data_IF_309960495420
#
_entry.id   IF_309960495420
#
_cell.length_a   1.000
_cell.length_b   1.000
_cell.length_c   1.000
_cell.angle_alpha   90.00
_cell.angle_beta   90.00
_cell.angle_gamma   90.00
#
_symmetry.space_group_name_H-M   'P 1'
#
loop_
_entity.id
_entity.type
_entity.pdbx_description
1 polymer ?
#
# COMPACT_ATOMS: atom_id res chain seq x y z
N UNK A 1 -3.99 8.97 -31.16
CA UNK A 1 -3.30 8.29 -29.47
C UNK A 1 -2.36 9.55 -29.27
N UNK A 2 -2.68 9.98 -27.94
CA UNK A 2 -1.57 10.90 -27.58
C UNK A 2 -0.36 9.93 -26.54
N UNK A 3 0.30 10.35 -26.60
CA UNK A 3 1.53 9.98 -25.81
C UNK A 3 2.21 10.49 -24.68
N UNK A 4 2.19 10.40 -23.42
CA UNK A 4 2.45 11.05 -22.21
C UNK A 4 3.86 10.87 -21.73
N UNK A 5 5.26 11.83 -21.91
CA UNK A 5 6.51 11.44 -20.61
C UNK A 5 5.98 12.33 -19.34
N UNK A 6 6.67 12.21 -19.25
CA UNK A 6 6.98 12.79 -17.61
C UNK A 6 8.22 12.67 -16.82
N UNK A 7 8.72 13.84 -17.00
CA UNK A 7 10.33 13.96 -16.29
C UNK A 7 10.22 14.63 -15.17
N UNK A 8 11.49 14.63 -14.37
CA UNK A 8 11.71 15.30 -13.16
C UNK A 8 13.30 15.72 -13.18
N UNK A 9 13.09 16.65 -12.77
CA UNK A 9 14.90 17.22 -12.33
C UNK A 9 14.66 18.09 -11.10
N UNK A 10 15.50 17.31 -10.36
CA UNK A 10 15.95 18.15 -8.84
C UNK A 10 16.96 19.13 -9.33
N UNK A 11 16.08 20.72 -8.90
CA UNK A 11 16.74 21.94 -9.17
C UNK A 11 17.53 22.33 -7.60
N UNK A 12 17.47 21.70 -7.09
CA UNK A 12 18.06 21.86 -5.32
C UNK A 12 17.50 20.10 -4.30
N UNK A 13 18.70 20.45 -3.51
CA UNK A 13 18.50 19.07 -2.78
C UNK A 13 17.84 19.26 -1.30
N UNK A 14 17.86 20.92 -1.27
CA UNK A 14 17.08 21.05 0.42
C UNK A 14 17.21 19.39 1.48
N UNK A 15 16.26 18.94 2.01
CA UNK A 15 16.73 18.24 3.03
C UNK A 15 17.33 16.32 2.58
N UNK A 16 17.25 16.23 1.11
CA UNK A 16 17.63 15.04 0.81
C UNK A 16 19.15 15.42 0.82
N UNK A 17 20.03 15.76 1.15
CA UNK A 17 21.36 15.93 2.13
C UNK A 17 21.67 15.45 2.96
N UNK A 18 20.46 15.25 3.56
CA UNK A 18 20.52 14.68 5.15
C UNK A 18 19.83 13.22 4.79
N UNK A 19 18.91 13.21 4.41
CA UNK A 19 18.25 11.54 4.10
C UNK A 19 19.07 10.74 3.57
N UNK A 20 19.77 11.28 2.47
CA UNK A 20 20.35 9.98 1.49
C UNK A 20 19.21 10.29 0.04
N UNK A 21 19.67 10.23 -1.12
CA UNK A 21 19.50 10.39 -2.61
C UNK A 21 18.30 9.65 -2.63
N UNK A 22 17.52 10.84 -3.67
CA UNK A 22 16.18 10.14 -3.92
C UNK A 22 15.91 9.69 -5.25
N UNK A 23 16.79 8.46 -5.82
CA UNK A 23 16.89 7.96 -6.64
C UNK A 23 17.19 8.68 -7.92
N UNK A 24 17.49 7.96 -9.10
CA UNK A 24 17.58 8.90 -10.07
C UNK A 24 16.90 9.59 -10.54
N UNK A 25 17.40 10.86 -10.79
CA UNK A 25 16.31 11.56 -11.64
C UNK A 25 16.42 11.74 -13.23
N UNK A 26 15.05 11.68 -13.65
CA UNK A 26 14.55 10.60 -15.26
C UNK A 26 14.67 12.19 -16.10
N UNK A 27 15.72 12.67 -16.61
CA UNK A 27 16.19 13.89 -17.29
C UNK A 27 15.21 13.57 -18.52
N UNK A 28 14.58 14.79 -19.00
CA UNK A 28 14.10 14.90 -20.23
C UNK A 28 14.53 15.63 -21.14
N UNK A 29 14.95 15.07 -22.33
CA UNK A 29 15.66 16.53 -23.31
C UNK A 29 14.68 17.48 -24.02
N UNK A 30 15.26 19.05 -24.14
CA UNK A 30 14.19 19.96 -24.32
C UNK A 30 13.55 19.74 -25.78
N UNK A 31 12.21 19.98 -25.78
CA UNK A 31 11.81 19.79 -26.50
C UNK A 31 10.90 21.14 -27.05
N UNK A 32 10.55 21.47 -27.90
CA UNK A 32 9.56 22.51 -28.25
C UNK A 32 8.62 22.25 -29.41
N UNK A 33 7.31 23.01 -29.19
CA UNK A 33 5.98 22.83 -29.40
C UNK A 33 6.04 22.30 -30.61
N UNK A 34 5.52 21.36 -31.34
CA UNK A 34 5.53 20.99 -32.76
C UNK A 34 6.93 20.14 -33.05
N UNK A 35 7.73 19.96 -32.77
CA UNK A 35 8.66 19.30 -33.40
C UNK A 35 8.45 18.04 -33.68
N UNK A 36 8.61 17.08 -34.96
CA UNK A 36 8.40 15.96 -35.83
C UNK A 36 9.39 15.04 -34.99
N UNK A 37 8.79 14.30 -33.56
CA UNK A 37 9.15 13.13 -33.70
C UNK A 37 9.63 11.90 -34.32
N UNK A 38 10.30 10.91 -34.59
CA UNK A 38 10.33 9.93 -34.97
C UNK A 38 10.18 8.80 -33.64
N UNK A 39 9.39 7.63 -33.83
CA UNK A 39 9.63 6.81 -32.60
C UNK A 39 10.96 5.76 -33.02
N UNK A 40 11.84 5.77 -32.03
CA UNK A 40 13.12 4.72 -32.06
C UNK A 40 12.52 3.52 -31.81
N UNK A 41 11.84 3.14 -31.72
CA UNK A 41 11.50 1.46 -31.52
C UNK A 41 9.82 1.54 -31.86
N UNK A 42 9.29 0.16 -32.29
CA UNK A 42 7.81 0.16 -32.77
C UNK A 42 7.13 0.33 -31.14
N UNK A 43 6.01 0.48 -31.29
CA UNK A 43 4.92 0.68 -29.77
C UNK A 43 5.14 -0.78 -29.43
N UNK A 44 5.12 -1.22 -28.24
CA UNK A 44 5.12 -2.50 -27.42
C UNK A 44 3.78 -1.84 -26.76
N UNK A 45 2.79 -3.24 -27.10
CA UNK A 45 1.55 -2.95 -26.48
C UNK A 45 1.56 -4.12 -24.79
N UNK A 46 2.18 -3.37 -24.31
CA UNK A 46 2.12 -4.00 -22.83
C UNK A 46 0.52 -4.10 -22.10
N UNK A 47 0.12 -5.45 -21.61
CA UNK A 47 -1.15 -5.49 -21.24
C UNK A 47 -0.82 -5.19 -19.29
N UNK A 48 -1.11 -4.51 -19.10
CA UNK A 48 -1.56 -4.44 -17.54
C UNK A 48 -2.53 -5.38 -16.91
N UNK A 49 -1.75 -5.88 -16.12
CA UNK A 49 -3.38 -6.93 -14.96
C UNK A 49 -3.60 -6.38 -13.98
N UNK A 50 -4.27 -5.77 -13.35
CA UNK A 50 -4.94 -5.48 -11.71
C UNK A 50 -4.41 -6.30 -10.75
N UNK A 51 -3.31 -6.01 -10.10
CA UNK A 51 -3.40 -6.36 -9.07
C UNK A 51 -3.98 -6.27 -7.89
N UNK A 52 -4.30 -7.67 -7.14
CA UNK A 52 -5.07 -7.28 -6.17
C UNK A 52 -4.40 -6.30 -4.95
N UNK A 53 -5.07 -5.64 -4.27
CA UNK A 53 -4.82 -4.71 -3.24
C UNK A 53 -3.65 -5.34 -2.00
N UNK A 54 -2.37 -4.78 -2.19
CA UNK A 54 -1.24 -5.01 -1.07
C UNK A 54 -2.00 -5.63 0.05
N UNK A 55 -1.41 -6.59 0.74
CA UNK A 55 -1.53 -6.99 2.19
C UNK A 55 -0.79 -6.29 2.93
N UNK A 56 -1.21 -6.20 3.92
CA UNK A 56 -0.98 -5.57 5.13
C UNK A 56 0.38 -5.60 5.76
N UNK A 57 1.79 -4.77 5.89
CA UNK A 57 2.70 -5.23 6.67
C UNK A 57 2.30 -4.15 8.35
N UNK A 58 3.04 -4.54 9.18
CA UNK A 58 3.46 -3.79 10.20
C UNK A 58 2.80 -2.36 10.09
N UNK A 59 4.09 -1.53 9.35
CA UNK A 59 3.69 -0.44 9.11
C UNK A 59 2.79 0.17 8.39
N UNK A 60 2.23 -0.94 7.70
CA UNK A 60 0.68 -0.20 6.84
C UNK A 60 -0.20 -0.27 7.68
N UNK A 61 -0.31 -1.80 8.67
CA UNK A 61 -1.22 -2.01 9.46
C UNK A 61 -1.36 -0.47 10.94
N UNK A 62 0.20 -0.41 11.19
CA UNK A 62 0.09 0.71 12.04
C UNK A 62 -0.41 2.27 11.44
N UNK A 63 -0.06 2.25 10.67
CA UNK A 63 -1.06 3.86 9.32
C UNK A 63 -2.49 3.72 9.43
N UNK A 64 -2.67 2.49 9.29
CA UNK A 64 -3.97 2.14 9.05
C UNK A 64 -4.95 2.10 10.49
N UNK A 65 -4.28 1.93 11.70
CA UNK A 65 -5.12 1.67 13.01
C UNK A 65 -5.22 3.46 13.36
N UNK A 66 -4.13 4.33 13.04
CA UNK A 66 -3.87 5.67 13.33
C UNK A 66 -5.08 5.89 12.60
N UNK A 67 -5.13 5.88 11.21
CA UNK A 67 -6.23 6.59 10.66
C UNK A 67 -7.53 6.62 10.91
N UNK A 68 -7.98 5.50 11.53
CA UNK A 68 -9.56 4.96 12.22
C UNK A 68 -9.47 5.46 14.15
N UNK A 69 -8.24 5.90 14.71
CA UNK A 69 -8.42 6.51 15.68
C UNK A 69 -8.20 5.12 16.81
N UNK A 70 -7.65 4.26 16.42
CA UNK A 70 -7.63 2.54 16.93
C UNK A 70 -6.36 2.55 17.45
N UNK A 71 -6.73 2.65 18.92
CA UNK A 71 -5.13 2.59 19.42
C UNK A 71 -4.35 3.78 19.77
N UNK A 72 -3.16 3.86 20.08
CA UNK A 72 -1.83 4.97 20.98
C UNK A 72 -0.59 4.43 20.36
N UNK A 73 0.63 5.61 20.19
CA UNK A 73 1.74 4.85 19.77
C UNK A 73 1.80 3.58 20.83
N UNK A 74 1.84 3.70 22.54
CA UNK A 74 2.44 2.55 23.15
C UNK A 74 1.62 1.30 23.08
N UNK A 75 0.57 1.47 22.20
CA UNK A 75 -0.95 0.49 22.07
C UNK A 75 -0.26 -0.48 20.81
N UNK A 76 -0.14 0.43 19.86
CA UNK A 76 0.04 -0.81 18.19
C UNK A 76 0.93 -1.65 18.25
N UNK A 77 2.07 -2.06 19.29
CA UNK A 77 3.23 -3.28 19.48
C UNK A 77 1.97 -4.26 20.03
N UNK A 78 1.59 -3.71 21.23
CA UNK A 78 1.10 -4.64 22.02
C UNK A 78 -0.26 -5.36 21.35
N UNK A 79 -1.10 -4.55 20.46
CA UNK A 79 -2.14 -5.18 19.94
C UNK A 79 -2.09 -5.93 18.08
N UNK A 80 -0.52 -5.80 17.80
CA UNK A 80 -0.25 -6.39 16.87
C UNK A 80 0.32 -8.06 17.85
N UNK A 81 1.04 -7.88 18.74
CA UNK A 81 1.64 -9.14 19.17
C UNK A 81 0.60 -9.52 19.65
N UNK A 82 -0.69 -9.49 20.02
CA UNK A 82 -1.97 -10.19 20.97
C UNK A 82 -2.52 -10.62 19.92
N UNK A 83 -2.53 -10.21 18.92
CA UNK A 83 -3.82 -11.04 17.31
C UNK A 83 -2.70 -11.98 16.53
N UNK A 84 -1.63 -11.92 16.75
CA UNK A 84 -0.49 -12.91 16.64
C UNK A 84 -0.44 -14.00 17.44
N UNK A 85 -0.47 -13.82 18.85
CA UNK A 85 0.07 -14.75 19.78
C UNK A 85 -1.49 -15.86 20.03
N UNK A 86 -2.68 -14.96 19.80
CA UNK A 86 -3.84 -15.58 19.35
C UNK A 86 -4.10 -16.28 18.37
N UNK A 87 -3.30 -16.64 17.42
CA UNK A 87 -3.41 -17.01 16.61
C UNK A 87 -4.61 -16.88 15.05
N UNK A 88 -4.94 -15.17 15.06
CA UNK A 88 -5.76 -14.74 14.31
C UNK A 88 -5.01 -14.48 13.37
N UNK A 89 -3.95 -13.96 13.46
CA UNK A 89 -2.96 -13.46 11.80
C UNK A 89 -2.03 -14.17 12.29
N UNK A 90 -0.83 -14.70 11.18
CA UNK A 90 0.06 -14.99 10.99
C UNK A 90 0.86 -14.09 9.29
N UNK A 91 2.33 -14.05 9.75
CA UNK A 91 3.04 -13.70 9.29
C UNK A 91 3.55 -14.02 8.18
N UNK A 92 3.57 -14.28 6.76
CA UNK A 92 4.44 -14.77 5.91
C UNK A 92 5.16 -13.27 5.43
N UNK A 93 6.42 -13.76 4.70
CA UNK A 93 7.45 -12.36 3.60
C UNK A 93 6.48 -11.02 4.41
N UNK A 94 7.17 -10.99 5.48
CA UNK A 94 6.85 -9.46 6.10
C UNK A 94 5.03 -8.88 6.11
N UNK A 95 4.47 -9.68 5.35
CA UNK A 95 3.14 -9.42 5.45
C UNK A 95 2.21 -10.23 6.55
N UNK A 96 1.06 -9.86 6.48
CA UNK A 96 -0.40 -10.27 7.04
C UNK A 96 -1.18 -11.21 6.41
N UNK A 97 -1.22 -12.56 7.15
CA UNK A 97 -2.39 -13.40 6.90
C UNK A 97 -3.29 -14.17 7.85
N UNK A 98 -4.77 -13.41 7.70
CA UNK A 98 -5.46 -14.23 8.93
C UNK A 98 -5.33 -15.68 8.49
N UNK A 99 -5.64 -16.08 9.84
CA UNK A 99 -5.92 -18.08 9.87
C UNK A 99 -7.11 -18.16 9.61
N UNK A 100 -7.79 -19.12 9.29
CA UNK A 100 -8.89 -19.68 9.12
C UNK A 100 -10.25 -19.48 10.19
N UNK A 101 -9.12 -19.69 12.04
CA UNK A 101 -10.01 -18.70 13.02
C UNK A 101 -10.19 -17.52 13.22
N UNK A 102 -9.39 -16.36 12.90
CA UNK A 102 -9.45 -15.17 12.50
C UNK A 102 -10.25 -14.89 11.61
N UNK A 103 -10.67 -15.54 10.31
CA UNK A 103 -11.76 -15.66 9.91
C UNK A 103 -12.54 -15.83 10.16
N UNK A 104 -13.44 -16.84 10.62
CA UNK A 104 -14.27 -17.35 11.70
C UNK A 104 -15.02 -16.88 12.89
N UNK A 105 -14.07 -16.12 13.29
CA UNK A 105 -14.41 -15.24 14.49
C UNK A 105 -14.88 -14.02 14.33
N UNK A 106 -13.79 -13.44 12.94
CA UNK A 106 -14.44 -12.28 12.37
C UNK A 106 -15.98 -12.07 12.09
N UNK A 107 -16.32 -13.13 11.81
CA UNK A 107 -17.64 -13.53 10.76
C UNK A 107 -18.75 -13.40 11.61
N UNK A 108 -18.17 -14.39 12.97
CA UNK A 108 -19.37 -14.69 14.15
C UNK A 108 -19.47 -13.79 14.75
N UNK A 109 -18.43 -12.76 15.10
CA UNK A 109 -18.60 -10.95 15.71
C UNK A 109 -18.99 -10.23 14.85
N UNK A 110 -19.21 -10.50 13.22
CA UNK A 110 -19.84 -8.67 12.88
C UNK A 110 -21.53 -9.16 12.94
N UNK A 111 -21.96 -10.04 13.20
CA UNK A 111 -23.49 -9.65 13.30
C UNK A 111 -24.08 -8.90 14.76
N UNK A 112 -23.07 -9.51 15.73
CA UNK A 112 -23.51 -9.31 17.31
C UNK A 112 -23.12 -7.80 17.74
N UNK A 113 -22.03 -7.60 16.90
CA UNK A 113 -21.27 -6.35 17.61
C UNK A 113 -20.61 -5.40 16.61
N UNK A 114 -22.06 -4.83 15.60
CA UNK A 114 -22.34 -3.81 14.27
C UNK A 114 -21.32 -2.66 14.79
N UNK A 115 -21.29 -2.07 15.76
CA UNK A 115 -20.32 -0.85 16.26
C UNK A 115 -18.91 -1.16 16.46
N UNK A 116 -18.71 -2.71 16.69
CA UNK A 116 -17.11 -3.20 16.66
C UNK A 116 -16.96 -4.03 15.50
N UNK A 117 -17.50 -4.22 15.06
CA UNK A 117 -17.43 -4.43 13.51
C UNK A 117 -17.16 -3.55 11.90
N UNK A 118 -16.47 -2.24 12.31
CA UNK A 118 -16.07 -1.49 11.59
C UNK A 118 -14.89 -1.43 10.54
N UNK A 119 -14.68 -3.09 11.13
CA UNK A 119 -13.69 -3.48 10.05
C UNK A 119 -14.26 -4.65 9.19
N UNK A 120 -15.58 -4.93 9.27
CA UNK A 120 -16.12 -6.08 8.56
C UNK A 120 -17.56 -5.58 7.41
N UNK A 121 -17.82 -3.88 7.77
CA UNK A 121 -18.87 -3.84 7.07
C UNK A 121 -19.10 -2.94 5.52
N UNK A 122 -18.09 -2.68 5.03
CA UNK A 122 -17.41 -2.79 3.58
C UNK A 122 -16.71 -2.71 3.15
N UNK A 123 -15.81 -4.02 2.91
CA UNK A 123 -14.90 -4.44 2.12
C UNK A 123 -13.64 -3.79 3.18
N UNK A 124 -12.99 -4.73 4.01
CA UNK A 124 -11.47 -4.68 4.11
C UNK A 124 -10.83 -5.74 4.64
N UNK A 125 -11.30 -6.66 5.82
CA UNK A 125 -10.69 -7.95 6.08
C UNK A 125 -10.18 -9.10 5.01
N UNK A 126 -10.95 -9.36 4.32
CA UNK A 126 -10.94 -10.33 3.48
C UNK A 126 -9.82 -9.49 2.79
N UNK A 127 -9.81 -8.14 2.34
CA UNK A 127 -8.76 -8.06 1.52
C UNK A 127 -7.11 -7.21 2.18
N UNK A 128 -7.28 -7.59 3.98
CA UNK A 128 -6.46 -7.40 4.38
C UNK A 128 -5.17 -8.49 4.38
N UNK A 129 -5.68 -10.12 4.24
CA UNK A 129 -5.50 -10.98 4.44
C UNK A 129 -5.66 -12.14 3.08
N UNK A 130 -6.27 -11.45 1.95
CA UNK A 130 -5.86 -12.24 0.57
C UNK A 130 -5.12 -11.56 0.10
#
# INVERSE_FOLDING_TARGET
YELRCQGRIGVFDGFHKLLGDRGEDVVLPPLEPSTPLEPAAPPKAEQEFTKPPPRYTEATLVKALEKQGIGRPSTYASIISTIQDRGYVFQEERKFHASELGELVTDLLRPYFPALAIWGSRWRFRSMVA
#
